data_IF_613313612742
#
_entry.id   IF_613313612742
#
_cell.length_a   1.000
_cell.length_b   1.000
_cell.length_c   1.000
_cell.angle_alpha   90.00
_cell.angle_beta   90.00
_cell.angle_gamma   90.00
#
_symmetry.space_group_name_H-M   'P 1'
#
loop_
_entity.id
_entity.type
_entity.pdbx_description
1 polymer ?
#
# COMPACT_ATOMS: atom_id res chain seq x y z
N UNK A 1 32.21 -4.80 14.31
CA UNK A 1 31.00 -5.72 14.47
C UNK A 1 30.11 -5.41 13.72
N UNK A 2 29.97 -6.19 12.67
CA UNK A 2 28.78 -6.39 11.74
C UNK A 2 27.69 -5.32 11.57
N UNK A 3 27.08 -5.25 10.48
CA UNK A 3 25.73 -4.75 10.62
C UNK A 3 24.41 -5.78 10.46
N UNK A 4 24.84 -6.56 11.70
CA UNK A 4 23.20 -7.17 11.87
C UNK A 4 22.48 -6.84 13.28
N UNK A 5 21.36 -5.93 12.33
CA UNK A 5 20.21 -5.55 13.14
C UNK A 5 20.08 -5.79 14.48
N UNK A 6 19.94 -5.23 15.79
CA UNK A 6 19.66 -5.76 16.86
C UNK A 6 18.29 -5.81 17.30
N UNK A 7 17.43 -5.57 16.59
CA UNK A 7 15.84 -5.37 16.54
C UNK A 7 15.31 -5.10 15.84
N UNK A 8 14.05 -5.17 15.64
CA UNK A 8 12.95 -4.83 14.54
C UNK A 8 13.02 -3.51 13.92
N UNK A 9 13.08 -2.47 14.79
CA UNK A 9 12.99 -1.07 14.45
C UNK A 9 14.49 -0.88 13.65
N UNK A 10 15.42 -1.60 13.65
CA UNK A 10 16.79 -0.92 13.27
C UNK A 10 16.89 -2.12 12.14
N UNK A 11 16.18 -2.90 12.26
CA UNK A 11 16.10 -4.01 10.74
C UNK A 11 15.05 -3.16 9.49
N UNK A 12 14.16 -2.52 10.12
CA UNK A 12 13.65 -2.03 9.25
C UNK A 12 14.40 -0.41 8.52
N UNK A 13 15.30 0.02 9.61
CA UNK A 13 15.66 1.30 8.73
C UNK A 13 16.58 0.97 8.05
N UNK A 14 17.20 0.15 7.99
CA UNK A 14 18.29 -0.92 7.18
C UNK A 14 17.87 -1.56 6.35
N UNK A 15 16.82 -2.23 6.13
CA UNK A 15 16.19 -2.18 4.47
C UNK A 15 15.71 -1.22 4.14
N UNK A 16 15.43 0.03 4.72
CA UNK A 16 15.16 1.08 4.57
C UNK A 16 16.18 1.98 3.75
N UNK A 17 16.88 1.91 4.09
CA UNK A 17 18.07 2.65 3.39
C UNK A 17 19.13 1.99 2.27
N UNK A 18 18.94 0.48 2.73
CA UNK A 18 19.14 -0.32 1.17
C UNK A 18 18.25 -0.10 0.60
N UNK A 19 16.43 -0.40 0.69
CA UNK A 19 16.16 0.20 -0.72
C UNK A 19 15.86 1.32 -1.41
N UNK A 20 16.08 2.77 -0.54
CA UNK A 20 16.10 3.54 -1.11
C UNK A 20 17.59 3.76 -1.92
N UNK A 21 18.48 3.55 -1.47
CA UNK A 21 19.90 3.57 -2.32
C UNK A 21 19.96 2.22 -3.52
N UNK A 22 19.38 1.19 -3.34
CA UNK A 22 19.16 0.45 -4.44
C UNK A 22 18.10 1.04 -5.86
N UNK A 23 16.60 2.26 -5.09
CA UNK A 23 15.97 2.51 -6.20
C UNK A 23 16.56 3.77 -6.91
N UNK A 24 17.60 4.39 -5.95
CA UNK A 24 18.42 5.63 -6.87
C UNK A 24 19.07 5.03 -8.09
N UNK A 25 19.96 3.74 -7.63
CA UNK A 25 20.73 3.37 -8.38
C UNK A 25 19.76 2.63 -9.76
N UNK A 26 18.72 1.45 -9.46
CA UNK A 26 17.73 1.69 -10.67
C UNK A 26 17.36 2.38 -11.53
N UNK A 27 16.40 3.30 -10.88
CA UNK A 27 15.99 4.80 -11.96
C UNK A 27 17.10 4.97 -12.56
N UNK A 28 17.87 5.59 -12.24
CA UNK A 28 19.45 6.08 -13.01
C UNK A 28 20.07 5.84 -13.89
N UNK A 29 20.06 3.93 -13.62
CA UNK A 29 20.61 2.73 -14.78
C UNK A 29 20.05 3.26 -16.33
N UNK A 30 19.28 3.66 -16.25
CA UNK A 30 18.94 3.66 -18.05
C UNK A 30 17.70 4.49 -17.91
N UNK A 31 17.11 5.43 -19.49
CA UNK A 31 16.30 6.46 -19.44
C UNK A 31 15.04 5.81 -19.46
N UNK A 32 13.79 5.99 -18.45
CA UNK A 32 12.57 5.75 -18.06
C UNK A 32 11.89 6.12 -19.38
N UNK A 33 11.25 5.36 -20.27
CA UNK A 33 10.79 5.55 -21.39
C UNK A 33 9.35 5.63 -21.22
N UNK A 34 8.40 6.67 -21.96
CA UNK A 34 6.70 6.16 -21.75
C UNK A 34 6.86 5.49 -22.03
N UNK A 35 7.08 4.16 -23.13
CA UNK A 35 6.80 3.00 -24.01
C UNK A 35 7.51 1.93 -22.64
N UNK A 36 8.24 1.86 -22.21
CA UNK A 36 9.03 0.79 -21.26
C UNK A 36 8.19 0.79 -20.41
N UNK A 37 8.06 1.86 -19.24
CA UNK A 37 6.89 1.90 -18.29
C UNK A 37 5.50 1.50 -18.28
N UNK A 38 4.93 1.68 -19.82
CA UNK A 38 3.58 1.46 -20.14
C UNK A 38 3.74 -0.09 -20.07
N UNK A 39 4.63 -0.58 -21.05
CA UNK A 39 4.86 -2.03 -21.15
C UNK A 39 5.01 -2.92 -19.89
N UNK A 40 5.82 -1.95 -18.99
CA UNK A 40 6.19 -3.40 -17.57
C UNK A 40 4.78 -3.21 -16.93
N UNK A 41 4.39 -1.68 -16.47
CA UNK A 41 2.88 -1.89 -15.76
C UNK A 41 2.05 -2.71 -16.93
N UNK A 42 1.94 -2.89 -17.69
CA UNK A 42 0.98 -4.13 -18.57
C UNK A 42 1.04 -5.73 -18.21
N UNK A 43 2.31 -5.59 -18.52
CA UNK A 43 2.76 -7.16 -17.75
C UNK A 43 2.48 -6.96 -16.51
N UNK A 44 2.90 -6.48 -15.57
CA UNK A 44 2.36 -6.35 -14.21
C UNK A 44 0.93 -6.57 -14.13
N UNK A 45 0.48 -6.00 -14.52
CA UNK A 45 -1.32 -5.79 -14.67
C UNK A 45 -2.64 -7.08 -15.16
N UNK A 46 -1.11 -7.47 -16.13
CA UNK A 46 -1.49 -8.99 -16.27
C UNK A 46 -1.76 -9.70 -15.56
N UNK A 47 -0.12 -10.04 -14.79
CA UNK A 47 0.20 -10.92 -13.37
C UNK A 47 -0.65 -10.66 -12.38
N UNK A 48 -0.87 -9.82 -12.15
CA UNK A 48 -1.70 -9.57 -11.24
C UNK A 48 -2.77 -10.39 -11.08
N UNK A 49 -3.80 -9.83 -12.62
CA UNK A 49 -5.27 -10.53 -12.46
C UNK A 49 -4.95 -12.44 -12.61
N UNK A 50 -3.82 -12.64 -12.99
CA UNK A 50 -3.54 -14.15 -13.10
C UNK A 50 -3.45 -14.41 -11.32
N UNK A 51 -2.68 -13.92 -10.59
CA UNK A 51 -2.69 -14.38 -9.25
C UNK A 51 -3.17 -14.34 -8.72
N UNK A 52 -4.55 -13.35 -8.73
CA UNK A 52 -6.01 -12.57 -8.16
C UNK A 52 -6.71 -13.64 -7.96
N UNK A 53 -6.65 -13.88 -9.49
CA UNK A 53 -7.64 -15.08 -9.78
C UNK A 53 -7.17 -16.27 -9.15
N UNK A 54 -6.04 -16.82 -9.25
CA UNK A 54 -5.49 -18.09 -8.52
C UNK A 54 -6.06 -17.65 -6.90
N UNK A 55 -6.18 -17.17 -5.92
CA UNK A 55 -5.93 -16.74 -4.92
C UNK A 55 -7.87 -17.00 -5.13
N UNK A 56 -8.81 -16.29 -5.76
CA UNK A 56 -9.96 -17.15 -5.82
C UNK A 56 -10.40 -18.11 -6.33
N UNK A 57 -9.82 -18.75 -7.17
CA UNK A 57 -10.12 -20.38 -7.74
C UNK A 57 -9.60 -20.82 -6.42
N UNK A 58 -8.68 -20.94 -5.83
CA UNK A 58 -7.95 -21.18 -4.32
C UNK A 58 -9.16 -21.31 -3.27
N UNK A 59 -9.78 -20.30 -3.31
CA UNK A 59 -10.79 -19.57 -1.73
C UNK A 59 -12.41 -21.07 -2.39
N UNK A 60 -12.68 -20.88 -3.62
CA UNK A 60 -13.69 -21.80 -3.77
C UNK A 60 -13.51 -23.12 -3.79
N UNK A 61 -12.36 -23.55 -4.34
CA UNK A 61 -12.09 -25.04 -4.78
C UNK A 61 -11.26 -25.42 -2.90
N UNK A 62 -11.24 -24.91 -1.66
CA UNK A 62 -11.28 -25.14 -0.60
C UNK A 62 -9.58 -25.95 -0.30
N UNK A 63 -8.68 -25.87 -1.34
CA UNK A 63 -7.52 -26.03 -0.76
C UNK A 63 -6.66 -24.98 -0.17
N UNK A 64 -7.12 -25.09 1.20
CA UNK A 64 -6.59 -23.75 1.94
C UNK A 64 -6.75 -22.81 2.16
N UNK A 65 -6.30 -21.75 2.71
CA UNK A 65 -6.31 -20.52 2.90
C UNK A 65 -4.78 -19.92 2.48
N UNK A 66 -3.99 -19.95 1.23
CA UNK A 66 -3.19 -20.00 0.70
C UNK A 66 -3.92 -18.37 0.31
N UNK A 67 -3.49 -17.08 1.15
CA UNK A 67 -3.28 -15.47 0.73
C UNK A 67 -2.19 -15.33 -0.45
N UNK A 68 -1.50 -15.68 -1.32
CA UNK A 68 -0.50 -15.24 -1.85
C UNK A 68 -0.64 -14.05 -2.21
N UNK A 69 -1.71 -13.01 -2.03
CA UNK A 69 -2.05 -11.75 -3.14
C UNK A 69 -1.78 -10.30 -1.84
N UNK A 70 -1.77 -10.49 -0.58
CA UNK A 70 -2.14 -9.51 0.34
C UNK A 70 -1.48 -8.03 0.49
N UNK A 71 -0.09 -8.49 -0.28
CA UNK A 71 0.74 -7.38 0.48
C UNK A 71 0.48 -6.42 -1.51
N UNK A 72 0.33 -6.80 -2.06
CA UNK A 72 0.01 -6.37 -3.75
C UNK A 72 -0.77 -5.60 -4.08
N UNK A 73 -2.14 -5.47 -3.03
CA UNK A 73 -3.01 -4.37 -3.56
C UNK A 73 -2.13 -2.65 -3.51
N UNK A 74 -1.33 -2.69 -2.97
CA UNK A 74 -0.82 -0.75 -3.28
C UNK A 74 -0.07 -1.50 -4.74
N UNK A 75 0.99 -2.41 -4.89
CA UNK A 75 1.70 -2.33 -6.02
C UNK A 75 1.05 -2.64 -7.30
N UNK A 76 -0.41 -3.05 -7.46
CA UNK A 76 -1.61 -3.53 -8.19
C UNK A 76 -2.10 -1.66 -8.28
N UNK A 77 -2.21 -0.75 -7.33
CA UNK A 77 -2.54 0.77 -7.98
C UNK A 77 -1.70 1.37 -8.28
N UNK A 78 -0.73 1.06 -7.90
CA UNK A 78 0.80 2.04 -9.07
C UNK A 78 0.97 1.70 -10.45
N UNK A 79 0.77 0.42 -10.83
CA UNK A 79 0.50 -0.45 -11.89
C UNK A 79 -0.51 0.19 -12.68
N UNK A 80 -1.93 0.15 -11.77
CA UNK A 80 -2.92 0.95 -12.79
C UNK A 80 -3.16 1.75 -13.18
N UNK A 81 -2.37 3.13 -12.08
CA UNK A 81 -2.96 4.81 -12.54
C UNK A 81 -1.75 4.77 -13.41
N UNK A 82 -0.38 4.21 -12.99
CA UNK A 82 0.52 4.45 -13.54
C UNK A 82 0.31 4.11 -15.16
N UNK A 83 -0.65 2.88 -15.49
CA UNK A 83 -1.11 2.73 -16.96
C UNK A 83 -1.78 4.25 -17.43
N UNK A 84 -3.06 4.19 -16.95
CA UNK A 84 -4.07 5.35 -16.92
C UNK A 84 -3.29 6.50 -17.09
N UNK A 85 -2.15 7.21 -16.36
CA UNK A 85 -1.24 8.68 -16.68
C UNK A 85 -0.82 8.30 -18.06
N UNK A 86 -0.09 7.04 -18.32
CA UNK A 86 0.76 7.00 -19.48
C UNK A 86 -0.35 7.00 -20.57
N UNK A 87 -1.49 6.28 -20.49
CA UNK A 87 -2.64 6.73 -21.63
C UNK A 87 -3.03 8.08 -21.89
N UNK A 88 -3.39 8.72 -20.63
CA UNK A 88 -3.22 10.30 -20.67
C UNK A 88 -2.37 11.15 -21.25
N UNK A 89 -1.22 10.72 -21.17
CA UNK A 89 0.39 11.53 -21.86
C UNK A 89 0.01 11.09 -23.21
N UNK A 90 -0.25 9.50 -23.99
CA UNK A 90 -0.22 9.15 -25.47
C UNK A 90 -1.54 9.66 -25.96
N UNK A 91 -2.80 9.98 -25.59
CA UNK A 91 -3.52 10.93 -26.29
C UNK A 91 -3.27 12.10 -26.05
N UNK A 92 -2.96 13.13 -25.16
CA UNK A 92 -2.68 14.45 -25.59
C UNK A 92 -1.61 14.59 -26.42
N UNK A 93 -0.80 13.73 -27.07
CA UNK A 93 0.37 13.32 -27.86
C UNK A 93 -0.29 12.94 -29.29
N UNK A 94 -1.71 13.01 -29.25
CA UNK A 94 -1.98 12.66 -30.63
C UNK A 94 -2.18 11.11 -31.51
N UNK A 95 -1.54 9.91 -30.29
CA UNK A 95 -2.05 8.59 -30.25
C UNK A 95 -3.06 8.25 -30.06
N UNK A 96 -3.31 7.46 -30.82
CA UNK A 96 -4.87 6.36 -30.89
C UNK A 96 -4.67 5.64 -29.67
N UNK A 97 -5.56 5.82 -28.46
CA UNK A 97 -5.55 4.65 -27.26
C UNK A 97 -6.69 4.00 -26.77
N UNK A 98 -7.54 3.96 -27.92
CA UNK A 98 -8.61 2.98 -27.53
C UNK A 98 -8.68 2.03 -27.07
N UNK A 99 -8.24 1.59 -27.93
CA UNK A 99 -7.94 -0.24 -27.73
C UNK A 99 -7.42 -0.68 -26.83
N UNK A 100 -6.23 -0.03 -26.31
CA UNK A 100 -5.44 0.33 -25.36
C UNK A 100 -5.72 0.26 -23.97
N UNK A 101 -6.86 1.54 -23.94
CA UNK A 101 -7.66 1.75 -22.71
C UNK A 101 -8.66 1.04 -22.36
N UNK A 102 -9.18 0.33 -23.26
CA UNK A 102 -10.20 -0.42 -23.05
C UNK A 102 -9.41 -1.89 -22.37
N UNK A 103 -8.23 -2.04 -23.09
CA UNK A 103 -7.49 -3.31 -22.39
C UNK A 103 -7.16 -3.20 -21.06
N UNK A 104 -6.74 -1.81 -20.47
CA UNK A 104 -6.51 -1.54 -19.08
C UNK A 104 -7.54 -1.76 -18.13
N UNK A 105 -8.68 -0.96 -18.82
CA UNK A 105 -9.75 -1.02 -18.39
C UNK A 105 -10.36 -2.66 -17.53
N UNK A 106 -10.61 -3.72 -18.46
CA UNK A 106 -9.95 -5.24 -18.58
C UNK A 106 -9.61 -5.16 -17.46
N UNK A 107 -8.18 -4.63 -17.69
CA UNK A 107 -7.29 -5.21 -16.57
C UNK A 107 -7.75 -4.80 -15.13
N UNK A 108 -8.07 -3.52 -15.05
CA UNK A 108 -8.09 -2.61 -13.72
C UNK A 108 -9.80 -3.28 -13.15
N UNK A 109 -10.29 -3.76 -13.60
CA UNK A 109 -11.87 -4.21 -13.16
C UNK A 109 -11.89 -5.79 -13.03
N UNK A 110 -11.06 -6.74 -13.52
CA UNK A 110 -10.45 -8.22 -13.10
C UNK A 110 -9.74 -8.22 -11.52
N UNK A 111 -8.90 -7.17 -11.66
CA UNK A 111 -8.27 -6.46 -10.27
C UNK A 111 -9.05 -6.20 -8.93
N UNK A 112 -9.99 -5.06 -9.87
CA UNK A 112 -11.38 -5.12 -8.68
C UNK A 112 -11.80 -6.27 -8.32
N UNK A 113 -12.34 -6.67 -8.84
CA UNK A 113 -13.00 -7.68 -9.21
C UNK A 113 -12.68 -9.61 -8.14
N UNK A 114 -11.51 -9.84 -8.88
CA UNK A 114 -10.66 -10.82 -7.79
C UNK A 114 -10.20 -10.13 -6.75
N UNK A 115 -9.41 -9.32 -6.33
CA UNK A 115 -8.97 -8.76 -5.37
C UNK A 115 -10.17 -8.11 -4.19
N UNK A 116 -11.09 -7.75 -4.59
CA UNK A 116 -12.08 -7.52 -3.76
C UNK A 116 -13.09 -9.09 -3.43
N UNK A 117 -12.54 -10.00 -3.90
CA UNK A 117 -13.81 -11.43 -3.51
C UNK A 117 -12.40 -11.77 -2.23
N UNK A 118 -11.07 -11.75 -3.13
CA UNK A 118 -10.19 -12.28 -2.10
C UNK A 118 -9.73 -11.62 -0.48
N UNK A 119 -9.56 -10.22 -0.23
CA UNK A 119 -8.77 -9.42 0.51
C UNK A 119 -9.79 -8.59 1.07
N UNK A 120 -9.51 -8.85 2.49
CA UNK A 120 -10.64 -7.55 3.23
C UNK A 120 -10.68 -6.69 3.22
N UNK A 121 -9.52 -5.94 3.03
CA UNK A 121 -9.19 -4.70 3.05
C UNK A 121 -9.08 -3.84 1.72
N UNK A 122 -9.32 -4.67 0.65
CA UNK A 122 -8.40 -4.36 -0.27
C UNK A 122 -9.57 -3.36 -1.16
N UNK A 123 -10.41 -3.56 -1.67
CA UNK A 123 -11.44 -2.36 -1.77
C UNK A 123 -11.36 -0.96 -1.42
N UNK A 124 -11.14 -1.15 -0.15
CA UNK A 124 -11.33 0.40 0.33
C UNK A 124 -9.71 1.03 0.25
N UNK A 125 -8.73 0.19 0.35
CA UNK A 125 -7.56 0.63 -0.51
C UNK A 125 -7.32 1.28 -1.88
N UNK A 126 -8.24 0.40 -2.49
CA UNK A 126 -8.24 0.09 -4.25
C UNK A 126 -9.02 1.52 -4.65
N UNK A 127 -10.56 1.42 -4.29
CA UNK A 127 -11.28 2.91 -4.49
C UNK A 127 -10.35 4.37 -4.27
N UNK A 128 -10.00 3.85 -2.62
CA UNK A 128 -9.64 5.49 -2.59
C UNK A 128 -8.11 5.86 -2.75
N UNK A 129 -7.25 4.64 -3.36
CA UNK A 129 -6.24 4.98 -4.33
C UNK A 129 -6.65 5.19 -5.68
N UNK A 130 -7.41 4.54 -6.52
CA UNK A 130 -8.00 4.90 -7.44
C UNK A 130 -8.62 6.73 -7.77
N UNK A 131 -9.31 6.76 -6.83
CA UNK A 131 -9.59 8.24 -6.36
C UNK A 131 -8.89 8.73 -6.55
N UNK A 132 -7.39 9.27 -5.71
CA UNK A 132 -6.59 9.38 -5.03
C UNK A 132 -5.77 9.81 -6.48
N UNK A 133 -5.08 8.63 -7.21
CA UNK A 133 -4.77 8.25 -8.35
C UNK A 133 -5.49 9.14 -9.93
N UNK A 134 -6.85 9.20 -10.33
CA UNK A 134 -7.60 9.81 -11.00
C UNK A 134 -7.35 11.24 -10.36
N UNK A 135 -7.45 11.52 -9.39
CA UNK A 135 -7.21 13.08 -9.09
C UNK A 135 -6.07 13.43 -9.68
N UNK A 136 -4.96 12.92 -9.54
CA UNK A 136 -3.37 13.15 -9.64
C UNK A 136 -3.76 13.33 -10.97
N UNK A 137 -3.80 12.44 -11.83
CA UNK A 137 -4.13 12.42 -13.49
C UNK A 137 -4.44 13.76 -13.83
N UNK A 138 -5.72 13.86 -13.56
CA UNK A 138 -6.71 15.07 -13.80
C UNK A 138 -5.90 16.59 -13.40
N UNK A 139 -5.03 16.73 -12.32
CA UNK A 139 -4.32 17.79 -12.33
C UNK A 139 -3.17 17.89 -12.91
N UNK A 140 -2.19 16.79 -12.84
CA UNK A 140 -0.69 16.70 -13.65
C UNK A 140 -1.05 16.87 -15.02
N UNK A 141 -2.10 16.13 -16.00
CA UNK A 141 -2.35 16.06 -17.16
C UNK A 141 -3.54 16.97 -17.94
N UNK A 142 -3.64 17.86 -17.08
CA UNK A 142 -5.07 18.63 -17.34
C UNK A 142 -6.30 18.28 -18.06
N UNK A 143 -6.67 17.08 -17.87
CA UNK A 143 -7.70 16.33 -18.00
C UNK A 143 -8.72 16.89 -17.36
N UNK A 144 -10.45 16.97 -18.31
CA UNK A 144 -11.45 17.42 -17.29
C UNK A 144 -11.93 17.04 -16.21
N UNK A 145 -11.62 17.94 -15.07
CA UNK A 145 -11.58 17.77 -13.50
C UNK A 145 -12.53 16.27 -12.99
N UNK A 146 -11.70 14.88 -12.86
CA UNK A 146 -12.60 14.11 -12.37
C UNK A 146 -13.32 14.07 -10.84
N UNK A 147 -13.58 15.51 -10.03
CA UNK A 147 -13.86 15.72 -8.99
C UNK A 147 -15.08 16.42 -10.35
N UNK A 148 -15.96 16.03 -10.18
CA UNK A 148 -17.62 16.06 -10.30
C UNK A 148 -18.28 15.75 -9.29
N UNK A 149 -19.56 16.22 -8.88
CA UNK A 149 -20.35 15.73 -8.11
C UNK A 149 -20.68 14.30 -8.54
N UNK A 150 -21.32 14.06 -9.40
CA UNK A 150 -21.46 13.26 -10.58
C UNK A 150 -20.64 12.12 -10.43
N UNK A 151 -19.25 12.40 -10.67
CA UNK A 151 -18.52 11.43 -10.65
C UNK A 151 -18.01 11.10 -9.24
N UNK A 152 -18.53 12.10 -8.37
CA UNK A 152 -18.06 11.46 -6.40
C UNK A 152 -18.87 10.66 -6.42
N UNK A 153 -20.27 10.70 -6.88
CA UNK A 153 -21.46 10.20 -6.04
C UNK A 153 -21.44 8.68 -7.11
N UNK A 154 -21.10 8.73 -8.30
CA UNK A 154 -20.72 7.68 -9.36
C UNK A 154 -19.77 6.34 -8.58
N UNK A 155 -18.67 7.04 -7.88
CA UNK A 155 -17.18 6.13 -6.71
C UNK A 155 -18.31 5.74 -5.90
N UNK A 156 -19.05 6.71 -5.29
CA UNK A 156 -19.78 6.38 -3.19
C UNK A 156 -20.27 4.91 -4.00
N UNK A 157 -21.51 5.02 -5.18
CA UNK A 157 -22.21 3.97 -5.72
C UNK A 157 -21.71 2.95 -6.16
N UNK A 158 -20.62 3.10 -6.75
CA UNK A 158 -19.53 1.81 -7.02
C UNK A 158 -19.13 1.04 -5.30
N UNK A 159 -18.82 1.93 -4.67
CA UNK A 159 -18.50 1.64 -3.34
C UNK A 159 -19.53 0.84 -2.79
N UNK A 160 -20.73 1.34 -2.35
CA UNK A 160 -22.01 0.69 -1.98
C UNK A 160 -22.18 -0.82 -2.98
N UNK A 161 -22.27 -0.56 -3.96
CA UNK A 161 -22.72 -1.77 -4.72
C UNK A 161 -21.29 -2.62 -4.43
N UNK A 162 -20.35 -2.68 -4.55
CA UNK A 162 -19.04 -3.31 -4.26
C UNK A 162 -19.45 -3.93 -2.53
N UNK A 163 -19.34 -3.18 -1.90
CA UNK A 163 -19.82 -3.83 -0.62
C UNK A 163 -21.36 -4.47 -0.07
N UNK A 164 -22.19 -4.26 -0.50
CA UNK A 164 -23.43 -4.53 -0.68
C UNK A 164 -23.82 -5.49 -1.29
N UNK A 165 -22.81 -6.06 -2.60
CA UNK A 165 -22.77 -7.29 -3.82
C UNK A 165 -21.97 -8.15 -2.76
N UNK A 166 -20.70 -7.85 -2.18
CA UNK A 166 -20.00 -9.22 -1.41
C UNK A 166 -20.97 -9.39 -0.05
N UNK A 167 -21.58 -8.23 0.90
CA UNK A 167 -22.63 -8.91 1.88
C UNK A 167 -23.69 -9.78 0.85
N UNK A 168 -24.10 -9.49 0.34
CA UNK A 168 -25.06 -10.15 -0.50
C UNK A 168 -24.64 -12.00 -0.76
N UNK A 169 -23.50 -11.68 -1.58
CA UNK A 169 -22.74 -13.36 -1.57
C UNK A 169 -22.42 -13.75 -0.28
N UNK A 170 -21.89 -12.82 0.55
CA UNK A 170 -21.62 -13.69 1.75
C UNK A 170 -22.87 -14.26 2.53
N UNK A 171 -24.02 -13.71 2.58
CA UNK A 171 -25.06 -14.36 2.57
C UNK A 171 -25.55 -15.71 1.79
N UNK A 172 -25.88 -15.46 0.82
CA UNK A 172 -25.96 -16.29 -0.42
C UNK A 172 -25.25 -18.27 -0.17
N UNK A 173 -24.03 -17.70 -0.33
CA UNK A 173 -22.61 -18.40 -0.52
C UNK A 173 -22.19 -18.98 1.35
N UNK A 174 -22.97 -18.91 2.36
CA UNK A 174 -22.79 -18.96 4.08
C UNK A 174 -21.11 -18.78 4.23
N UNK A 175 -20.75 -17.56 3.37
CA UNK A 175 -19.62 -18.09 3.50
C UNK A 175 -18.96 -16.20 4.15
N UNK A 176 -18.64 -16.07 5.74
CA UNK A 176 -18.82 -15.26 6.08
C UNK A 176 -17.28 -14.29 6.03
N UNK A 177 -16.33 -15.34 5.53
CA UNK A 177 -15.27 -14.31 4.98
C UNK A 177 -15.64 -13.51 3.75
N UNK A 178 -16.70 -13.12 3.17
CA UNK A 178 -17.17 -12.29 2.12
C UNK A 178 -17.48 -10.97 2.81
N UNK A 179 -17.96 -11.38 4.17
CA UNK A 179 -19.07 -9.76 4.66
C UNK A 179 -18.47 -8.74 4.89
N UNK A 180 -18.38 -7.74 3.97
CA UNK A 180 -18.10 -6.41 4.90
C UNK A 180 -18.46 -6.20 6.20
N UNK A 181 -19.53 -6.27 6.18
CA UNK A 181 -20.30 -5.67 7.39
C UNK A 181 -19.59 -6.14 9.03
N UNK A 182 -19.92 -7.97 8.69
CA UNK A 182 -18.77 -8.87 9.95
C UNK A 182 -17.47 -7.91 10.43
N UNK A 183 -17.11 -7.70 8.98
CA UNK A 183 -15.65 -6.63 10.09
C UNK A 183 -15.42 -5.15 10.13
N UNK A 184 -16.95 -4.35 9.71
CA UNK A 184 -16.92 -3.45 10.78
C UNK A 184 -17.43 -3.77 12.13
N UNK A 185 -17.97 -4.68 12.34
CA UNK A 185 -18.91 -5.06 13.47
C UNK A 185 -17.94 -5.23 14.50
N UNK A 186 -16.54 -6.56 13.48
CA UNK A 186 -15.30 -6.94 14.51
C UNK A 186 -14.23 -5.81 14.66
N UNK A 187 -14.40 -4.74 13.60
CA UNK A 187 -13.75 -3.63 14.02
C UNK A 187 -14.14 -3.07 15.17
N UNK A 188 -15.17 -2.57 15.07
CA UNK A 188 -16.23 -1.81 16.70
C UNK A 188 -16.31 -2.43 17.81
N UNK A 189 -16.10 -3.67 17.96
CA UNK A 189 -16.06 -4.96 18.78
C UNK A 189 -14.55 -4.30 19.59
N UNK A 190 -13.70 -4.38 18.61
CA UNK A 190 -12.23 -5.19 19.52
C UNK A 190 -11.62 -4.08 19.49
N UNK A 191 -11.65 -2.54 18.59
CA UNK A 191 -10.85 -1.38 18.59
C UNK A 191 -10.62 -0.76 20.06
N UNK A 192 -12.24 -0.23 20.41
CA UNK A 192 -11.76 0.48 21.55
C UNK A 192 -11.23 -0.07 22.80
N UNK A 193 -11.19 -1.47 22.95
CA UNK A 193 -10.36 -2.36 24.00
C UNK A 193 -9.00 -2.04 23.93
N UNK A 194 -8.81 -2.00 22.42
CA UNK A 194 -7.36 -2.46 21.77
C UNK A 194 -6.55 -0.94 22.19
N UNK A 195 -7.49 0.14 21.58
CA UNK A 195 -7.10 1.47 21.59
C UNK A 195 -6.64 2.08 23.40
N UNK A 196 -7.23 1.37 24.26
CA UNK A 196 -7.37 1.44 25.49
C UNK A 196 -6.30 0.99 26.05
N UNK A 197 -5.74 -0.02 25.54
CA UNK A 197 -4.63 -1.04 26.07
C UNK A 197 -3.49 -0.24 25.84
N UNK A 198 -3.26 -0.12 24.08
CA UNK A 198 -2.49 0.76 23.72
C UNK A 198 -1.80 2.04 24.51
N UNK A 199 -3.14 2.78 24.70
CA UNK A 199 -2.51 4.06 24.90
C UNK A 199 -1.82 4.53 26.57
N UNK A 200 -2.80 3.21 27.03
CA UNK A 200 -2.44 2.99 28.92
C UNK A 200 -0.76 2.92 28.53
N UNK A 201 -0.56 1.68 28.10
CA UNK A 201 0.73 1.17 27.97
C UNK A 201 2.01 2.16 27.18
N UNK A 202 1.65 2.61 25.97
CA UNK A 202 3.13 3.43 25.22
C UNK A 202 3.63 4.13 26.03
N UNK A 203 4.78 4.22 26.01
CA UNK A 203 5.42 5.43 26.63
C UNK A 203 6.53 6.27 24.92
N UNK A 204 6.99 7.14 25.16
CA UNK A 204 7.72 7.85 24.56
C UNK A 204 8.44 7.26 23.51
N UNK A 205 9.47 6.02 24.43
CA UNK A 205 9.52 4.73 23.74
C UNK A 205 10.00 4.00 24.37
N UNK A 206 8.45 3.20 23.02
CA UNK A 206 8.29 1.73 23.33
C UNK A 206 7.04 1.37 24.30
N UNK A 207 6.62 0.63 25.45
CA UNK A 207 5.81 0.69 26.15
C UNK A 207 6.07 -0.40 27.19
N UNK A 208 5.29 -0.23 27.90
CA UNK A 208 5.52 -0.76 29.39
C UNK A 208 5.89 -2.93 28.92
N UNK A 209 6.34 -3.55 29.41
CA UNK A 209 6.88 -4.46 29.10
C UNK A 209 5.99 -5.44 29.83
N UNK A 210 5.17 -5.29 30.88
CA UNK A 210 3.72 -6.41 31.06
C UNK A 210 2.92 -6.31 30.39
N UNK A 211 2.75 -5.24 29.69
CA UNK A 211 1.74 -5.11 28.96
C UNK A 211 2.05 -6.37 27.40
N UNK A 212 2.84 -6.29 27.20
CA UNK A 212 3.28 -7.08 25.96
C UNK A 212 3.14 -8.69 26.28
N UNK A 213 2.70 -9.40 25.21
CA UNK A 213 2.70 -10.42 24.96
C UNK A 213 4.06 -11.18 25.72
N UNK A 214 4.90 -10.82 25.76
CA UNK A 214 6.33 -11.49 26.13
C UNK A 214 6.20 -11.07 27.54
N UNK A 215 5.88 -10.38 28.27
CA UNK A 215 5.62 -10.06 29.54
C UNK A 215 6.78 -10.07 30.11
N UNK A 216 7.45 -10.23 30.86
CA UNK A 216 8.41 -10.23 31.59
C UNK A 216 9.94 -10.51 30.89
N UNK A 217 9.78 -10.96 29.87
CA UNK A 217 10.41 -11.39 28.43
C UNK A 217 10.49 -10.55 27.59
N UNK A 218 9.77 -9.00 27.62
CA UNK A 218 9.55 -7.87 26.72
C UNK A 218 10.81 -7.12 26.77
N UNK A 219 11.33 -6.51 26.18
CA UNK A 219 12.13 -5.87 26.06
C UNK A 219 11.69 -3.95 26.63
N UNK A 220 10.21 -3.98 26.43
CA UNK A 220 9.77 -2.72 26.02
C UNK A 220 9.49 -2.32 24.91
N UNK A 221 10.65 -2.36 23.38
CA UNK A 221 10.92 -1.69 22.71
C UNK A 221 11.49 -2.45 21.49
N UNK A 222 9.85 -2.55 20.34
CA UNK A 222 10.62 -3.36 18.98
C UNK A 222 10.61 -5.04 19.57
N UNK A 223 9.42 -5.69 19.99
CA UNK A 223 9.22 -6.52 20.53
C UNK A 223 8.68 -7.64 19.15
N UNK A 224 8.06 -7.30 18.43
CA UNK A 224 8.16 -7.68 16.97
C UNK A 224 6.64 -7.44 16.50
N UNK A 225 5.94 -6.17 17.09
CA UNK A 225 4.29 -5.90 16.56
C UNK A 225 4.41 -5.44 15.33
N UNK A 226 5.69 -4.54 15.53
CA UNK A 226 5.39 -4.38 13.55
C UNK A 226 6.89 -5.39 13.19
N UNK A 227 6.98 -5.70 12.50
CA UNK A 227 7.94 -6.34 11.86
C UNK A 227 8.03 -6.54 10.54
N UNK A 228 9.54 -6.74 9.84
CA UNK A 228 9.29 -6.91 8.00
C UNK A 228 8.77 -8.18 8.13
N UNK A 229 8.61 -8.87 6.73
CA UNK A 229 8.45 -10.15 6.65
C UNK A 229 8.55 -11.22 7.31
N UNK A 230 8.06 -12.26 7.55
CA UNK A 230 9.09 -13.39 8.51
C UNK A 230 10.15 -13.89 8.16
N UNK A 231 9.54 -14.51 6.45
CA UNK A 231 11.02 -14.91 5.73
C UNK A 231 11.98 -13.97 5.75
N UNK A 232 12.26 -12.88 5.78
CA UNK A 232 13.10 -12.07 5.85
C UNK A 232 14.01 -12.08 6.90
N UNK A 233 13.83 -12.07 8.18
CA UNK A 233 14.18 -12.52 9.23
C UNK A 233 14.74 -13.65 9.41
N UNK A 234 13.97 -14.56 9.15
CA UNK A 234 14.34 -16.21 8.99
C UNK A 234 15.38 -16.25 7.80
N UNK A 235 15.26 -15.87 6.53
CA UNK A 235 16.10 -15.82 5.53
C UNK A 235 17.71 -15.20 6.19
N UNK A 236 17.95 -14.20 7.12
CA UNK A 236 18.99 -13.57 7.24
C UNK A 236 19.43 -14.25 8.82
N UNK A 237 18.71 -15.10 9.37
CA UNK A 237 19.16 -15.72 10.35
C UNK A 237 19.04 -14.76 11.63
N UNK A 238 18.10 -13.68 12.06
CA UNK A 238 18.26 -12.82 13.20
C UNK A 238 17.35 -13.38 14.02
N UNK A 239 18.04 -13.03 15.46
CA UNK A 239 17.43 -13.60 16.51
C UNK A 239 16.33 -12.87 17.11
N UNK A 240 15.28 -12.53 16.90
CA UNK A 240 14.20 -11.33 16.81
C UNK A 240 13.10 -12.30 16.99
N UNK A 241 12.37 -11.49 18.65
CA UNK A 241 11.44 -12.11 19.04
C UNK A 241 10.36 -12.16 17.70
N UNK A 242 9.63 -13.34 17.60
CA UNK A 242 8.79 -13.18 15.81
C UNK A 242 7.47 -14.35 16.69
N UNK A 243 6.41 -13.69 16.31
CA UNK A 243 4.85 -14.29 16.35
C UNK A 243 4.86 -15.64 15.23
N UNK A 244 5.17 -16.50 15.77
CA UNK A 244 5.24 -17.74 13.99
C UNK A 244 3.94 -18.53 14.93
N UNK A 245 3.20 -18.60 14.11
CA UNK A 245 1.88 -20.13 14.11
C UNK A 245 0.79 -20.23 15.40
N UNK A 246 1.21 -18.84 15.90
CA UNK A 246 0.21 -18.25 16.88
C UNK A 246 -0.76 -17.40 16.57
N UNK A 247 -2.04 -17.69 16.87
CA UNK A 247 -3.29 -16.50 16.67
C UNK A 247 -3.56 -16.26 18.33
N UNK A 248 -2.31 -14.81 18.16
CA UNK A 248 -2.60 -14.49 20.08
C UNK A 248 -3.34 -13.36 19.47
N UNK A 249 -4.42 -13.84 21.30
CA UNK A 249 -5.20 -12.72 20.78
C UNK A 249 -4.91 -11.15 21.28
N UNK A 250 -3.33 -10.94 22.07
CA UNK A 250 -3.01 -9.63 21.95
C UNK A 250 -2.45 -9.31 20.81
N UNK A 251 -1.51 -10.51 20.12
CA UNK A 251 -1.65 -9.67 18.98
C UNK A 251 -2.40 -9.70 17.77
N UNK A 252 -3.41 -10.03 17.83
CA UNK A 252 -4.52 -9.93 16.52
C UNK A 252 -5.28 -8.45 17.13
N UNK A 253 -5.27 -8.06 18.15
CA UNK A 253 -5.32 -7.34 18.90
C UNK A 253 -4.99 -5.93 18.59
N UNK A 254 -3.63 -5.87 18.44
CA UNK A 254 -2.72 -4.99 17.53
C UNK A 254 -2.91 -5.02 16.02
N UNK A 255 -2.81 -5.78 15.89
CA UNK A 255 -2.26 -5.94 13.82
C UNK A 255 -3.44 -5.74 13.42
N UNK A 256 -4.48 -6.36 14.05
CA UNK A 256 -5.77 -6.07 13.56
C UNK A 256 -6.81 -4.81 13.83
N UNK A 257 -6.97 -4.82 15.24
CA UNK A 257 -8.19 -4.36 15.45
C UNK A 257 -7.23 -2.56 16.17
N UNK A 258 -6.43 -1.91 15.77
CA UNK A 258 -5.81 -0.86 15.64
C UNK A 258 -5.43 -0.19 14.81
N UNK A 259 -5.81 1.56 14.67
CA UNK A 259 -5.15 1.44 13.48
C UNK A 259 -3.41 1.54 13.81
N UNK A 260 -2.89 2.02 12.30
CA UNK A 260 -1.21 1.50 12.51
C UNK A 260 -0.82 2.81 13.02
N UNK A 261 -0.97 3.72 13.46
CA UNK A 261 -0.01 5.11 14.41
C UNK A 261 -0.16 4.38 15.49
N UNK A 262 -0.74 3.61 16.01
CA UNK A 262 -1.17 3.17 17.52
C UNK A 262 -0.49 1.70 17.77
N UNK A 263 -0.52 1.08 16.71
CA UNK A 263 0.55 -0.32 16.74
C UNK A 263 1.78 0.15 16.44
N UNK A 264 2.20 0.93 15.35
CA UNK A 264 3.72 1.63 15.69
C UNK A 264 3.86 2.14 16.91
N UNK A 265 3.44 3.41 17.20
CA UNK A 265 3.85 3.80 18.46
C UNK A 265 3.90 2.64 19.77
N UNK A 266 2.80 1.89 20.25
CA UNK A 266 2.70 0.87 21.03
C UNK A 266 4.48 0.25 20.56
N UNK A 267 4.83 -0.31 19.43
CA UNK A 267 6.16 -1.42 19.54
C UNK A 267 7.19 -0.29 19.16
N UNK A 268 6.87 0.90 19.16
CA UNK A 268 8.47 1.72 18.96
C UNK A 268 8.53 2.97 20.08
N UNK A 269 7.29 3.64 20.19
CA UNK A 269 6.97 4.68 21.27
C UNK A 269 6.39 5.82 20.70
N UNK A 270 6.21 7.25 21.32
CA UNK A 270 5.43 8.07 20.69
C UNK A 270 6.54 9.05 19.84
N UNK A 271 7.31 8.78 19.75
CA UNK A 271 8.53 9.79 19.33
C UNK A 271 8.85 8.87 17.88
N UNK A 272 9.16 7.59 18.04
CA UNK A 272 9.30 7.10 16.37
C UNK A 272 7.60 7.16 15.28
N UNK A 273 6.37 6.86 15.55
CA UNK A 273 5.44 7.46 15.58
C UNK A 273 5.94 8.70 14.96
N UNK A 274 5.92 9.85 15.74
CA UNK A 274 6.06 11.27 15.27
C UNK A 274 7.20 10.87 14.06
N UNK A 275 8.38 10.69 13.82
CA UNK A 275 9.31 10.33 12.80
C UNK A 275 8.32 9.51 11.89
N UNK A 276 7.98 8.66 11.86
CA UNK A 276 6.98 7.69 10.68
C UNK A 276 6.31 8.85 10.07
N UNK A 277 5.01 10.16 10.79
CA UNK A 277 4.42 10.80 9.89
C UNK A 277 4.64 11.67 9.24
N UNK A 278 6.41 12.42 10.12
CA UNK A 278 7.43 13.28 9.01
C UNK A 278 7.53 12.38 7.74
N UNK A 279 8.24 11.32 8.09
CA UNK A 279 8.53 11.03 6.78
C UNK A 279 7.38 10.69 5.65
N UNK A 280 6.26 10.44 6.32
CA UNK A 280 5.29 10.55 5.18
C UNK A 280 4.65 11.15 4.37
N UNK A 281 5.10 11.96 5.42
CA UNK A 281 3.95 13.68 4.85
C UNK A 281 5.17 14.01 4.40
N UNK A 282 6.61 13.89 4.58
CA UNK A 282 7.60 14.75 3.88
C UNK A 282 7.47 13.86 1.99
N UNK A 283 7.84 12.55 2.32
CA UNK A 283 7.73 11.89 0.88
C UNK A 283 6.42 12.38 0.17
N UNK A 284 5.45 12.57 0.76
CA UNK A 284 3.83 12.89 -0.36
C UNK A 284 4.20 14.49 -0.69
N UNK A 285 4.58 15.38 -0.19
CA UNK A 285 5.33 16.68 -0.09
C UNK A 285 6.59 16.83 -1.61
N UNK A 286 7.18 16.21 -1.12
CA UNK A 286 8.15 15.91 -2.09
C UNK A 286 7.66 15.29 -3.88
N UNK A 287 6.96 14.22 -3.52
CA UNK A 287 6.57 13.63 -5.01
C UNK A 287 5.46 14.76 -5.60
N UNK A 288 4.79 15.64 -4.70
CA UNK A 288 3.74 16.14 -5.53
C UNK A 288 4.48 17.16 -5.91
N UNK A 289 5.48 18.06 -5.47
CA UNK A 289 6.46 19.30 -5.83
C UNK A 289 7.06 18.63 -7.42
N UNK A 290 7.79 17.41 -7.11
CA UNK A 290 8.52 16.85 -8.66
C UNK A 290 7.21 16.27 -9.69
N UNK A 291 6.04 15.89 -9.10
CA UNK A 291 4.83 15.95 -10.09
C UNK A 291 4.91 17.90 -11.24
N UNK A 292 4.37 18.53 -9.82
CA UNK A 292 4.70 19.91 -10.39
C UNK A 292 6.05 20.56 -11.49
N UNK A 293 6.91 19.87 -11.54
CA UNK A 293 8.31 20.45 -12.03
C UNK A 293 8.11 19.55 -13.31
N UNK A 294 7.71 18.34 -13.36
CA UNK A 294 7.59 17.47 -14.91
C UNK A 294 6.51 17.80 -15.08
N UNK A 295 5.32 18.02 -14.86
CA UNK A 295 4.34 18.74 -15.52
C UNK A 295 4.96 20.31 -16.04
N UNK A 296 5.66 21.18 -15.33
CA UNK A 296 6.17 22.30 -15.80
C UNK A 296 7.04 21.99 -17.45
N UNK A 297 8.15 20.80 -17.11
CA UNK A 297 9.05 20.63 -18.22
C UNK A 297 8.34 20.25 -19.57
N UNK A 298 7.27 19.24 -19.14
CA UNK A 298 6.11 19.11 -20.57
C UNK A 298 5.38 19.56 -20.95
N UNK A 299 4.60 20.76 -20.42
CA UNK A 299 4.28 21.86 -20.79
C UNK A 299 5.14 22.99 -21.64
N UNK A 300 6.51 22.63 -21.35
CA UNK A 300 7.46 23.29 -22.23
C UNK A 300 8.49 22.93 -23.09
N UNK A 301 7.31 21.62 -23.41
CA UNK A 301 8.18 20.76 -24.82
C UNK A 301 8.64 19.27 -24.39
N UNK A 302 9.83 19.71 -23.06
CA UNK A 302 10.22 18.07 -23.11
C UNK A 302 9.96 17.38 -22.78
N UNK A 303 10.15 15.85 -23.34
CA UNK A 303 9.75 14.68 -23.76
C UNK A 303 10.44 13.62 -22.42
N UNK A 304 11.63 14.52 -21.98
CA UNK A 304 12.59 13.80 -21.31
C UNK A 304 12.25 12.56 -19.97
N UNK A 305 11.11 13.57 -19.46
CA UNK A 305 10.97 12.67 -18.03
C UNK A 305 9.51 12.06 -18.22
N UNK A 306 9.05 11.84 -18.92
CA UNK A 306 7.61 11.11 -19.26
C UNK A 306 7.27 10.29 -18.38
N UNK A 307 8.36 8.91 -19.02
CA UNK A 307 8.41 7.90 -18.04
C UNK A 307 8.17 8.03 -16.46
N UNK A 308 8.90 8.96 -15.82
CA UNK A 308 9.34 9.21 -14.48
C UNK A 308 7.88 10.01 -13.82
N UNK A 309 7.47 10.63 -14.76
CA UNK A 309 6.11 11.32 -14.61
C UNK A 309 5.15 10.18 -13.70
N UNK A 310 4.66 9.48 -15.27
CA UNK A 310 3.36 8.82 -15.28
C UNK A 310 4.33 7.37 -13.48
N UNK A 311 5.31 6.99 -13.78
CA UNK A 311 5.60 6.31 -12.68
C UNK A 311 5.30 6.75 -11.22
N UNK A 312 6.03 8.37 -11.11
CA UNK A 312 5.80 9.22 -9.97
C UNK A 312 3.60 8.57 -9.51
N UNK A 313 3.70 9.60 -10.74
CA UNK A 313 2.37 9.73 -10.72
C UNK A 313 1.56 8.27 -10.05
N UNK A 314 1.61 7.18 -10.56
CA UNK A 314 0.78 5.98 -9.64
C UNK A 314 1.84 5.75 -8.19
N UNK A 315 2.92 5.96 -8.56
CA UNK A 315 3.47 5.77 -6.60
C UNK A 315 3.18 6.53 -5.55
N UNK A 316 2.62 7.82 -6.11
CA UNK A 316 1.93 8.78 -4.93
C UNK A 316 0.74 8.06 -4.37
N UNK A 317 -0.07 7.79 -5.39
CA UNK A 317 -1.63 7.37 -5.63
C UNK A 317 -1.16 5.87 -4.61
N UNK A 318 -0.59 5.14 -5.09
CA UNK A 318 -0.27 3.95 -3.85
C UNK A 318 -0.27 4.17 -2.52
N UNK A 319 0.79 5.35 -2.38
CA UNK A 319 1.44 5.43 -1.24
C UNK A 319 0.68 5.80 -0.49
N UNK A 320 0.08 7.22 -0.76
CA UNK A 320 -0.82 7.90 -0.26
C UNK A 320 -2.29 7.13 0.32
N UNK A 321 -2.58 6.21 -0.71
CA UNK A 321 -3.61 5.38 0.25
C UNK A 321 -3.02 3.97 0.57
N UNK A 322 -1.94 3.62 0.72
CA UNK A 322 -1.61 3.09 2.00
C UNK A 322 -1.15 3.73 3.08
N UNK A 323 -0.65 4.97 2.80
CA UNK A 323 -0.76 5.45 4.33
C UNK A 323 -2.10 6.01 4.96
N UNK A 324 -2.91 6.45 4.48
CA UNK A 324 -3.97 6.71 4.69
C UNK A 324 -4.98 5.51 5.58
N UNK A 325 -5.29 4.40 4.85
CA UNK A 325 -5.61 3.36 5.17
C UNK A 325 -4.36 2.38 6.35
N UNK A 326 -3.49 2.60 6.17
CA UNK A 326 -2.29 2.16 7.45
C UNK A 326 -2.62 2.67 8.23
N UNK A 327 -2.25 3.95 8.30
CA UNK A 327 -1.74 4.77 9.39
C UNK A 327 -3.10 4.89 10.17
N UNK A 328 -4.60 5.30 9.63
CA UNK A 328 -5.65 5.58 10.31
C UNK A 328 -6.90 4.77 10.31
N UNK A 329 -6.56 3.38 9.62
CA UNK A 329 -7.60 2.31 10.01
C UNK A 329 -7.24 1.22 10.24
N UNK A 330 -6.48 0.58 9.51
CA UNK A 330 -6.08 -0.95 9.59
C UNK A 330 -4.52 -1.45 9.60
N UNK A 331 -3.54 -1.41 10.98
CA UNK A 331 -2.35 -1.42 11.29
C UNK A 331 -1.79 -2.64 10.31
N UNK A 332 -2.64 -3.70 9.67
CA UNK A 332 -1.65 -4.90 8.95
C UNK A 332 -1.43 -4.65 7.54
N UNK A 333 -1.96 -3.35 7.33
CA UNK A 333 -1.54 -2.63 5.66
C UNK A 333 -0.49 -1.99 6.25
N UNK A 334 0.19 -1.52 7.17
CA UNK A 334 1.69 -1.39 7.15
C UNK A 334 2.80 -2.45 8.27
N UNK A 335 2.44 -3.77 8.07
CA UNK A 335 2.93 -4.74 8.36
C UNK A 335 3.39 -5.81 7.48
N UNK A 336 4.70 -6.52 8.36
CA UNK A 336 5.11 -7.58 7.52
C UNK A 336 5.35 -7.49 6.10
N UNK A 337 4.82 -8.01 4.92
CA UNK A 337 4.95 -7.87 3.35
C UNK A 337 4.30 -6.05 3.00
N UNK A 338 3.14 -6.04 3.52
CA UNK A 338 2.85 -4.59 3.70
C UNK A 338 3.92 -3.07 3.85
N UNK A 339 4.44 -3.48 5.17
CA UNK A 339 5.40 -2.58 5.50
C UNK A 339 7.01 -2.42 4.12
N UNK A 340 7.31 -3.58 4.03
CA UNK A 340 8.33 -3.84 2.64
C UNK A 340 7.87 -2.81 1.72
N UNK A 341 6.36 -3.07 0.94
CA UNK A 341 5.93 -2.53 0.22
C UNK A 341 5.59 -1.37 0.27
N UNK A 342 5.38 -0.85 1.50
CA UNK A 342 5.03 0.73 1.94
C UNK A 342 6.67 1.49 1.81
N UNK A 343 7.84 0.82 2.32
CA UNK A 343 9.09 1.01 2.10
C UNK A 343 9.31 1.14 0.61
N UNK A 344 8.96 0.37 -0.16
CA UNK A 344 9.39 0.29 -1.96
C UNK A 344 8.51 1.20 -2.24
N UNK A 345 7.49 1.64 -2.05
CA UNK A 345 6.56 2.96 -2.64
C UNK A 345 7.24 4.54 -2.52
N UNK A 346 7.62 4.54 -1.06
CA UNK A 346 8.35 5.37 -0.87
C UNK A 346 10.00 6.03 -1.82
N UNK A 347 10.69 4.37 -1.51
CA UNK A 347 11.82 5.00 -2.29
C UNK A 347 12.05 4.98 -3.56
N UNK A 348 10.83 4.60 -4.46
CA UNK A 348 10.18 4.81 -5.62
C UNK A 348 10.07 6.39 -6.05
N UNK A 349 9.09 6.69 -4.99
CA UNK A 349 8.89 8.43 -4.98
C UNK A 349 10.14 9.07 -4.89
N UNK A 350 11.13 8.59 -4.01
CA UNK A 350 12.15 9.60 -3.81
C UNK A 350 13.04 9.35 -4.73
N UNK A 351 13.57 8.19 -5.55
CA UNK A 351 14.68 7.90 -6.69
C UNK A 351 13.84 8.51 -7.95
N UNK A 352 12.73 9.13 -8.03
CA UNK A 352 12.13 9.51 -9.38
C UNK A 352 12.36 10.62 -9.36
N UNK A 353 12.42 11.17 -8.20
CA UNK A 353 12.61 12.55 -7.30
C UNK A 353 13.97 13.27 -7.61
N UNK A 354 15.00 12.46 -7.63
CA UNK A 354 16.66 12.33 -7.79
C UNK A 354 16.80 12.30 -9.27
N UNK A 355 17.81 13.41 -9.38
CA UNK A 355 19.27 13.16 -10.52
C UNK A 355 18.12 14.33 -11.54
N UNK A 356 16.99 15.30 -11.38
CA UNK A 356 16.52 15.93 -12.35
C UNK A 356 17.63 17.10 -12.06
N UNK A 357 18.04 17.64 -13.11
CA UNK A 357 18.44 18.49 -13.45
C UNK A 357 17.64 19.74 -13.94
N UNK A 358 17.56 20.93 -12.86
CA UNK A 358 16.69 21.97 -13.32
C UNK A 358 17.11 22.67 -14.25
#
# INVERSE_FOLDING_TARGET
MALIAQNHLQFIVEVGILMYAAMIFLLNLAPLSLSMILFLCLVLGIGFNIIFGLDVVALFMSFGQSEFTHPFGPIALLVTISSLAALAIMEDSGVEVGGLRGFVYILMAGITVFGGLMHRSFLLLWLLGLLIGFFLISKSMRQKSIITVKRVLGFAFIAVAGFGGLELLSRILQMPVLSPLLRIERLETFSLPSLKLVLKNTTLLGHNPMSSYWGELSSGFADGYISLPLQLILFFGLPFPVFYGILVNKKDVIDYMVPGIFGWAYDFGYITMFFLLIWCVGIIIMGLRMLYTYRDMRENGSKTYLGREVLLTGALAAFMSQALIGLFIINRTINGTALLTFIFLSSLIFATSFGVKE
#
